data_IF_883792314137
#
_entry.id   IF_883792314137
#
_cell.length_a   1.000
_cell.length_b   1.000
_cell.length_c   1.000
_cell.angle_alpha   90.00
_cell.angle_beta   90.00
_cell.angle_gamma   90.00
#
_symmetry.space_group_name_H-M   'P 1'
#
loop_
_entity.id
_entity.type
_entity.pdbx_description
1 polymer ?
#
# COMPACT_ATOMS: atom_id res chain seq x y z
N UNK A 1 14.01 -4.69 -26.16
CA UNK A 1 13.10 -4.42 -24.52
C UNK A 1 11.79 -5.55 -24.70
N UNK A 2 10.67 -5.41 -25.67
CA UNK A 2 9.21 -5.65 -25.17
C UNK A 2 9.36 -7.22 -24.64
N UNK A 3 10.34 -8.02 -25.22
CA UNK A 3 10.05 -9.41 -25.22
C UNK A 3 10.67 -9.72 -24.26
N UNK A 4 11.51 -9.21 -23.54
CA UNK A 4 12.10 -9.51 -22.06
C UNK A 4 10.90 -9.39 -21.02
N UNK A 5 10.27 -8.52 -21.31
CA UNK A 5 9.03 -8.14 -20.16
C UNK A 5 8.12 -8.92 -20.39
N UNK A 6 8.26 -9.38 -21.71
CA UNK A 6 6.91 -11.11 -21.90
C UNK A 6 7.35 -12.06 -20.91
N UNK A 7 8.61 -12.57 -21.17
CA UNK A 7 9.05 -13.36 -20.30
C UNK A 7 8.88 -13.94 -18.84
N UNK A 8 9.44 -12.91 -17.92
CA UNK A 8 9.47 -12.54 -16.45
C UNK A 8 8.02 -12.32 -15.71
N UNK A 9 7.39 -11.50 -16.24
CA UNK A 9 5.90 -11.60 -15.71
C UNK A 9 5.22 -12.80 -16.13
N UNK A 10 5.53 -13.97 -17.20
CA UNK A 10 4.57 -14.82 -17.34
C UNK A 10 5.35 -15.89 -16.49
N UNK A 11 6.40 -15.86 -16.01
CA UNK A 11 6.68 -17.13 -15.69
C UNK A 11 6.22 -17.74 -14.36
N UNK A 12 5.10 -16.64 -13.52
CA UNK A 12 4.81 -17.01 -12.42
C UNK A 12 3.12 -16.85 -11.96
N UNK A 13 2.67 -15.86 -13.39
CA UNK A 13 1.40 -15.81 -13.46
C UNK A 13 0.69 -17.01 -14.53
N UNK A 14 -0.85 -17.32 -14.06
CA UNK A 14 -1.18 -18.76 -14.23
C UNK A 14 -2.25 -18.29 -15.68
N UNK A 15 -3.08 -18.77 -16.41
CA UNK A 15 -3.94 -18.45 -16.78
C UNK A 15 -4.95 -19.61 -16.32
N UNK A 16 -6.13 -19.38 -16.75
CA UNK A 16 -7.02 -20.46 -15.84
C UNK A 16 -6.91 -21.93 -16.84
N UNK A 17 -6.67 -21.77 -17.60
CA UNK A 17 -6.60 -23.04 -18.78
C UNK A 17 -4.76 -23.55 -17.92
N UNK A 18 -3.93 -22.98 -17.78
CA UNK A 18 -2.93 -23.71 -16.86
C UNK A 18 -3.42 -24.47 -15.75
N UNK A 19 -3.76 -23.27 -15.31
CA UNK A 19 -4.44 -23.79 -13.70
C UNK A 19 -5.56 -25.25 -13.63
N UNK A 20 -5.92 -25.47 -14.62
CA UNK A 20 -6.62 -26.57 -15.23
C UNK A 20 -5.36 -27.74 -15.36
N UNK A 21 -4.58 -27.53 -16.21
CA UNK A 21 -3.30 -28.39 -16.43
C UNK A 21 -2.61 -28.79 -15.23
N UNK A 22 -2.23 -27.64 -14.34
CA UNK A 22 -1.40 -28.24 -13.13
C UNK A 22 -2.15 -28.87 -12.41
N UNK A 23 -3.81 -28.67 -11.98
CA UNK A 23 -4.61 -29.20 -10.77
C UNK A 23 -4.41 -30.93 -11.50
N UNK A 24 -5.13 -31.20 -13.05
CA UNK A 24 -5.01 -32.32 -13.36
C UNK A 24 -3.70 -32.71 -12.91
N UNK A 25 -2.44 -32.35 -13.53
CA UNK A 25 -0.99 -33.15 -12.83
C UNK A 25 -0.79 -33.05 -11.83
N UNK A 26 -1.26 -32.62 -10.65
CA UNK A 26 -1.46 -32.47 -9.33
C UNK A 26 -0.56 -31.86 -8.66
N UNK A 27 0.02 -30.94 -9.45
CA UNK A 27 1.36 -29.57 -9.07
C UNK A 27 0.77 -28.68 -8.33
N UNK A 28 -0.82 -28.35 -8.63
CA UNK A 28 -1.40 -27.26 -7.74
C UNK A 28 -2.25 -27.89 -7.33
N UNK A 29 -2.74 -27.95 -5.71
CA UNK A 29 -3.76 -28.98 -5.29
C UNK A 29 -4.57 -27.52 -4.42
N UNK A 30 -3.90 -26.28 -3.77
CA UNK A 30 -4.58 -24.97 -3.22
C UNK A 30 -4.45 -24.34 -4.42
N UNK A 31 -6.26 -23.60 -4.44
CA UNK A 31 -5.97 -21.95 -4.54
C UNK A 31 -6.15 -20.83 -3.50
N UNK A 32 -5.55 -20.47 -2.91
CA UNK A 32 -5.70 -19.39 -2.11
C UNK A 32 -6.85 -18.00 -2.99
N UNK A 33 -7.60 -18.09 -2.34
CA UNK A 33 -8.71 -16.92 -2.56
C UNK A 33 -8.63 -15.79 -1.70
N UNK A 34 -8.06 -14.60 -2.27
CA UNK A 34 -7.64 -13.55 -1.17
C UNK A 34 -8.25 -12.19 -2.02
N UNK A 35 -8.84 -11.12 -1.20
CA UNK A 35 -8.73 -9.64 -1.00
C UNK A 35 -8.22 -9.31 0.06
N UNK A 36 -7.98 -7.52 -0.31
CA UNK A 36 -7.63 -6.53 0.53
C UNK A 36 -8.24 -6.28 1.24
N UNK A 37 -8.42 -5.90 2.42
CA UNK A 37 -8.81 -5.13 3.97
C UNK A 37 -8.58 -3.77 4.05
N UNK A 38 -8.96 -2.86 5.02
CA UNK A 38 -8.97 -1.68 4.96
C UNK A 38 -7.62 -1.54 5.71
N UNK A 39 -6.61 -2.63 6.18
CA UNK A 39 -5.29 -2.49 6.68
C UNK A 39 -4.33 -2.19 5.67
N UNK A 40 -5.09 -3.17 4.37
CA UNK A 40 -4.11 -3.49 3.57
C UNK A 40 -3.72 -5.08 3.54
N UNK A 41 -4.38 -5.97 4.31
CA UNK A 41 -3.48 -7.55 4.63
C UNK A 41 -5.16 -8.40 3.59
N UNK A 42 -4.24 -9.23 2.92
CA UNK A 42 -4.94 -9.97 2.53
C UNK A 42 -5.65 -11.08 3.97
N UNK A 43 -7.29 -11.08 3.09
CA UNK A 43 -7.88 -11.70 4.10
C UNK A 43 -8.61 -12.59 2.44
N UNK A 44 -8.99 -13.86 3.04
CA UNK A 44 -9.62 -15.15 2.26
C UNK A 44 -9.95 -16.54 2.85
N UNK A 45 -9.79 -17.27 1.87
CA UNK A 45 -9.65 -18.94 1.85
C UNK A 45 -8.28 -19.64 1.14
N UNK A 46 -8.26 -20.80 2.08
CA UNK A 46 -7.73 -21.80 1.14
C UNK A 46 -8.44 -22.47 0.50
N UNK A 47 -8.55 -22.88 -1.07
CA UNK A 47 -9.40 -23.77 -1.25
C UNK A 47 -8.84 -24.89 -2.05
N UNK A 48 -9.64 -26.09 -1.94
CA UNK A 48 -8.98 -27.13 -3.11
C UNK A 48 -9.08 -26.48 -4.23
N UNK A 49 -8.07 -26.85 -5.09
CA UNK A 49 -7.74 -26.57 -6.57
C UNK A 49 -8.91 -26.81 -7.48
N UNK A 50 -9.72 -28.41 -6.93
CA UNK A 50 -10.52 -28.83 -7.77
C UNK A 50 -11.94 -28.43 -7.41
N UNK A 51 -12.06 -27.94 -6.53
CA UNK A 51 -13.67 -26.80 -6.05
C UNK A 51 -13.55 -25.70 -6.33
N UNK A 52 -12.04 -24.75 -6.53
CA UNK A 52 -12.05 -23.82 -7.62
C UNK A 52 -12.52 -23.80 -8.57
N UNK A 53 -12.05 -24.57 -9.43
CA UNK A 53 -12.45 -24.95 -11.02
C UNK A 53 -13.54 -25.21 -10.98
N UNK A 54 -14.16 -25.72 -10.18
CA UNK A 54 -15.86 -26.54 -10.65
C UNK A 54 -17.01 -26.21 -10.19
N UNK A 55 -16.87 -25.10 -9.16
CA UNK A 55 -17.66 -24.59 -8.25
C UNK A 55 -17.04 -22.70 -8.42
N UNK A 56 -16.38 -22.80 -7.69
CA UNK A 56 -15.68 -21.04 -7.67
C UNK A 56 -15.98 -19.95 -8.59
N UNK A 57 -15.30 -21.23 -9.69
CA UNK A 57 -15.09 -20.37 -11.13
C UNK A 57 -16.61 -20.27 -11.89
N UNK A 58 -17.89 -20.68 -11.17
CA UNK A 58 -19.04 -20.60 -12.03
C UNK A 58 -19.55 -19.57 -10.92
N UNK A 59 -19.77 -20.05 -9.90
CA UNK A 59 -20.87 -19.42 -8.63
C UNK A 59 -19.93 -18.82 -7.04
N UNK A 60 -18.88 -18.31 -7.84
CA UNK A 60 -17.89 -17.64 -7.09
C UNK A 60 -17.80 -18.03 -5.46
N UNK A 61 -17.15 -17.56 -4.31
CA UNK A 61 -17.38 -17.90 -3.26
C UNK A 61 -18.15 -16.50 -2.02
N UNK A 62 -18.31 -16.70 -1.43
CA UNK A 62 -18.84 -16.05 0.45
C UNK A 62 -17.88 -15.80 1.11
N UNK A 63 -18.16 -14.80 1.76
CA UNK A 63 -17.46 -14.54 3.12
C UNK A 63 -18.20 -13.69 4.01
N UNK A 64 -18.06 -13.53 5.25
CA UNK A 64 -18.83 -12.46 6.37
C UNK A 64 -18.26 -11.09 5.59
N UNK A 65 -19.22 -10.41 5.72
CA UNK A 65 -19.09 -8.80 5.54
C UNK A 65 -18.17 -8.15 6.67
N UNK A 66 -18.20 -8.46 7.61
CA UNK A 66 -17.63 -8.03 8.84
C UNK A 66 -16.25 -7.74 8.31
N UNK A 67 -15.52 -8.80 7.44
CA UNK A 67 -14.22 -8.49 7.11
C UNK A 67 -13.26 -6.99 6.65
N UNK A 68 -14.78 -5.99 6.18
CA UNK A 68 -14.45 -4.90 6.20
C UNK A 68 -14.93 -3.86 7.05
N UNK A 69 -15.00 -4.50 8.32
CA UNK A 69 -15.66 -3.76 9.65
C UNK A 69 -14.97 -4.31 10.65
N UNK A 70 -13.98 -4.90 11.02
CA UNK A 70 -13.15 -4.88 11.59
C UNK A 70 -11.85 -3.50 12.31
N UNK A 71 -11.63 -4.43 13.32
CA UNK A 71 -10.25 -3.39 13.97
C UNK A 71 -9.36 -4.25 13.89
N UNK A 72 -8.15 -3.73 14.33
CA UNK A 72 -6.17 -4.54 13.39
C UNK A 72 -6.39 -5.88 13.89
N UNK A 73 -7.19 -6.19 15.09
CA UNK A 73 -7.12 -7.46 16.24
C UNK A 73 -8.41 -8.37 15.27
N UNK A 74 -9.15 -7.96 14.27
CA UNK A 74 -10.07 -8.91 13.48
C UNK A 74 -11.19 -8.70 14.64
N UNK A 75 -11.52 -7.76 15.57
CA UNK A 75 -12.42 -7.69 16.27
C UNK A 75 -13.91 -7.37 15.78
N UNK A 76 -14.67 -7.31 15.69
CA UNK A 76 -16.41 -7.03 15.04
C UNK A 76 -16.30 -5.60 16.12
N UNK A 77 -16.31 -4.57 15.29
CA UNK A 77 -16.80 -3.10 16.21
C UNK A 77 -17.81 -2.48 15.66
N UNK A 78 -18.37 -1.66 16.37
CA UNK A 78 -19.66 -0.87 15.87
C UNK A 78 -19.52 0.43 15.09
N UNK A 79 -20.87 0.58 14.49
CA UNK A 79 -20.65 2.53 13.75
C UNK A 79 -20.43 1.74 12.12
N UNK A 80 -20.20 0.87 12.07
CA UNK A 80 -20.09 0.72 9.88
C UNK A 80 -21.18 0.33 9.60
N UNK A 81 -22.07 1.02 8.78
CA UNK A 81 -23.35 0.91 8.06
C UNK A 81 -23.37 -0.36 7.18
N UNK A 82 -22.83 -0.90 6.76
CA UNK A 82 -22.40 -2.26 6.05
C UNK A 82 -22.46 -3.51 6.59
N UNK A 83 -22.14 -3.67 8.14
CA UNK A 83 -22.35 -4.88 8.81
C UNK A 83 -22.46 -4.52 10.41
N UNK A 84 -23.06 -5.01 10.94
CA UNK A 84 -23.88 -4.80 12.35
C UNK A 84 -24.29 -5.98 13.19
N UNK A 85 -24.26 -6.15 14.33
CA UNK A 85 -24.65 -6.95 15.11
C UNK A 85 -26.54 -6.94 14.57
N UNK A 86 -27.06 -5.51 14.76
CA UNK A 86 -28.55 -5.16 14.51
C UNK A 86 -29.09 -6.14 12.99
N UNK A 87 -27.75 -6.26 12.24
CA UNK A 87 -28.34 -6.78 10.64
C UNK A 87 -27.68 -7.98 10.42
N UNK A 88 -27.12 -8.46 11.22
CA UNK A 88 -26.88 -10.30 11.83
C UNK A 88 -25.89 -10.44 10.77
N UNK A 89 -24.70 -9.49 10.64
CA UNK A 89 -23.70 -10.32 9.72
C UNK A 89 -23.84 -10.70 8.25
N UNK A 90 -24.58 -10.69 7.61
CA UNK A 90 -24.76 -11.24 6.12
C UNK A 90 -22.99 -11.11 5.46
N UNK A 91 -23.07 -12.14 4.28
CA UNK A 91 -21.95 -12.25 3.41
C UNK A 91 -21.73 -11.33 2.31
N UNK A 92 -20.53 -11.12 2.14
CA UNK A 92 -20.37 -10.61 0.62
C UNK A 92 -19.73 -11.35 -0.48
N UNK A 93 -20.07 -11.66 -1.84
CA UNK A 93 -19.60 -12.43 -3.10
C UNK A 93 -17.82 -12.45 -3.16
N UNK A 94 -16.68 -13.18 -2.59
CA UNK A 94 -15.41 -13.43 -3.56
C UNK A 94 -15.55 -13.39 -4.85
N UNK A 95 -15.39 -12.25 -6.17
CA UNK A 95 -15.21 -12.97 -7.71
C UNK A 95 -14.14 -12.75 -7.73
N UNK A 96 -13.43 -13.83 -8.29
CA UNK A 96 -12.17 -14.07 -9.01
C UNK A 96 -11.32 -13.16 -9.74
N UNK A 97 -10.96 -12.29 -9.66
CA UNK A 97 -9.88 -11.69 -10.46
C UNK A 97 -9.02 -12.50 -11.30
N UNK A 98 -9.76 -13.00 -12.46
CA UNK A 98 -8.74 -14.18 -13.21
C UNK A 98 -7.24 -13.56 -13.46
N UNK A 99 -7.17 -12.32 -13.98
CA UNK A 99 -6.11 -11.99 -14.48
C UNK A 99 -4.74 -11.79 -13.63
N UNK A 100 -5.32 -11.83 -12.07
CA UNK A 100 -4.28 -11.49 -10.89
C UNK A 100 -3.36 -13.17 -10.19
N UNK A 101 -4.19 -14.22 -10.59
CA UNK A 101 -3.98 -15.71 -11.03
C UNK A 101 -1.96 -15.69 -11.29
N UNK A 102 -2.12 -16.52 -10.13
CA UNK A 102 -0.38 -16.66 -9.65
C UNK A 102 0.09 -17.80 -8.71
N UNK A 103 1.41 -18.02 -9.46
CA UNK A 103 1.51 -18.97 -8.32
C UNK A 103 2.24 -18.55 -6.86
N UNK A 104 2.86 -19.62 -6.06
CA UNK A 104 2.79 -19.18 -4.43
C UNK A 104 3.89 -19.88 -4.23
N UNK A 105 5.42 -19.64 -4.82
CA UNK A 105 6.24 -20.42 -4.88
C UNK A 105 7.04 -21.01 -2.81
N UNK A 106 6.18 -20.03 -2.57
CA UNK A 106 7.16 -20.05 -0.65
C UNK A 106 5.89 -21.00 -0.28
N UNK A 107 4.69 -21.81 -0.79
CA UNK A 107 3.62 -22.21 -0.42
C UNK A 107 4.21 -23.61 -1.39
N UNK A 108 4.03 -24.75 -1.00
CA UNK A 108 4.05 -25.50 -1.49
C UNK A 108 2.65 -26.32 -2.80
N UNK A 109 2.32 -26.38 -3.84
CA UNK A 109 1.35 -26.86 -4.49
C UNK A 109 0.21 -25.74 -4.46
N UNK A 110 0.57 -24.51 -4.28
CA UNK A 110 -0.30 -23.43 -4.40
C UNK A 110 -0.51 -22.64 -5.26
N UNK A 111 -1.57 -21.81 -5.85
CA UNK A 111 -1.49 -20.71 -6.29
C UNK A 111 -2.56 -19.83 -5.86
N UNK A 112 -2.68 -18.32 -5.97
CA UNK A 112 -3.24 -17.09 -5.82
C UNK A 112 -4.23 -16.37 -6.58
N UNK A 113 -5.59 -16.19 -6.32
CA UNK A 113 -6.49 -15.22 -7.14
C UNK A 113 -6.54 -14.25 -6.33
N UNK A 114 -6.75 -12.35 -6.49
CA UNK A 114 -7.16 -11.59 -5.95
C UNK A 114 -8.90 -11.72 -6.42
N UNK A 115 -9.59 -11.40 -5.13
CA UNK A 115 -11.21 -11.80 -5.64
C UNK A 115 -11.34 -9.85 -5.23
N UNK A 116 -12.33 -9.54 -6.39
CA UNK A 116 -13.15 -8.55 -5.87
C UNK A 116 -14.18 -9.02 -4.79
N UNK A 117 -14.77 -7.73 -4.25
CA UNK A 117 -15.72 -7.95 -3.12
C UNK A 117 -17.23 -7.57 -4.13
N UNK A 118 -18.37 -8.30 -4.13
CA UNK A 118 -19.92 -7.64 -4.48
C UNK A 118 -20.72 -8.19 -3.64
N UNK A 119 -21.96 -7.97 -3.20
CA UNK A 119 -22.97 -7.95 -3.14
C UNK A 119 -23.40 -8.93 -4.11
N UNK A 120 -24.77 -9.51 -3.26
CA UNK A 120 -25.22 -10.93 -3.77
C UNK A 120 -26.31 -10.33 -5.13
N UNK A 121 -26.45 -9.37 -5.21
CA UNK A 121 -27.49 -8.23 -6.41
C UNK A 121 -26.37 -8.02 -7.75
N UNK A 122 -24.79 -8.41 -6.99
CA UNK A 122 -23.99 -7.91 -8.37
C UNK A 122 -23.03 -6.45 -8.04
N UNK A 123 -23.63 -6.09 -7.05
CA UNK A 123 -22.62 -4.31 -7.13
C UNK A 123 -21.68 -4.74 -6.43
N UNK A 124 -21.03 -3.98 -6.56
CA UNK A 124 -19.41 -3.57 -5.71
C UNK A 124 -19.57 -3.08 -3.94
N UNK A 125 -19.21 -4.13 -3.16
CA UNK A 125 -18.69 -2.93 -2.12
C UNK A 125 -17.95 -2.02 -2.09
N UNK A 126 -18.81 -0.88 -2.01
CA UNK A 126 -18.05 0.04 -2.51
C UNK A 126 -16.63 0.75 -1.53
N UNK A 127 -17.14 0.66 -0.46
CA UNK A 127 -16.04 0.29 0.98
C UNK A 127 -14.69 -0.63 0.70
N UNK A 128 -14.76 -1.76 -0.37
CA UNK A 128 -13.41 -2.54 -0.69
C UNK A 128 -12.56 -1.80 -1.01
N UNK A 129 -11.10 -1.43 -0.55
CA UNK A 129 -10.13 -0.75 -1.45
C UNK A 129 -9.56 -0.90 -2.79
N UNK A 130 -9.43 -2.03 -3.01
CA UNK A 130 -9.83 -2.50 -4.40
C UNK A 130 -10.23 -2.05 -5.20
N UNK A 131 -11.45 -1.88 -5.22
CA UNK A 131 -13.25 -0.94 -6.04
C UNK A 131 -12.91 0.29 -5.75
N UNK A 132 -12.12 0.86 -4.37
CA UNK A 132 -12.22 2.21 -4.50
C UNK A 132 -11.00 3.03 -5.41
N UNK A 133 -9.68 1.92 -5.88
CA UNK A 133 -9.14 2.46 -6.42
C UNK A 133 -9.48 2.16 -7.95
N UNK A 134 -10.29 0.48 -8.63
CA UNK A 134 -10.78 0.66 -9.66
C UNK A 134 -11.88 1.97 -10.02
N UNK A 135 -12.54 2.63 -9.09
CA UNK A 135 -12.78 3.72 -9.08
C UNK A 135 -12.64 4.72 -9.94
N UNK A 136 -11.20 5.18 -9.25
CA UNK A 136 -10.25 6.28 -10.05
C UNK A 136 -10.07 5.75 -10.84
N UNK A 137 -9.80 4.73 -11.19
CA UNK A 137 -9.13 4.08 -12.58
C UNK A 137 -9.67 4.36 -13.80
N UNK A 138 -10.93 4.06 -13.27
CA UNK A 138 -11.88 3.98 -14.65
C UNK A 138 -12.66 5.47 -14.69
N UNK A 139 -12.45 6.53 -13.92
CA UNK A 139 -12.32 7.81 -14.27
C UNK A 139 -11.60 8.39 -15.10
N UNK A 140 -10.09 7.98 -14.83
CA UNK A 140 -8.53 8.51 -15.80
C UNK A 140 -9.14 7.52 -16.93
N UNK A 141 -9.56 6.51 -17.15
CA UNK A 141 -10.17 5.77 -18.73
C UNK A 141 -11.04 6.80 -19.22
N UNK A 142 -12.19 7.09 -18.88
CA UNK A 142 -13.07 7.76 -19.58
C UNK A 142 -12.61 9.12 -20.40
N UNK A 143 -11.25 9.55 -19.95
CA UNK A 143 -10.47 10.22 -20.02
C UNK A 143 -9.51 9.75 -21.21
N UNK A 144 -9.71 8.66 -21.42
CA UNK A 144 -8.48 7.98 -22.14
C UNK A 144 -7.21 8.01 -21.70
N UNK A 145 -6.88 7.91 -20.03
CA UNK A 145 -5.63 8.13 -19.57
C UNK A 145 -5.85 6.36 -19.07
N UNK A 146 -4.47 6.22 -18.88
CA UNK A 146 -4.16 4.51 -17.93
C UNK A 146 -2.92 5.76 -16.85
N UNK A 147 -2.93 5.04 -15.63
CA UNK A 147 -2.54 5.23 -14.04
C UNK A 147 -0.97 4.20 -14.31
N UNK A 148 0.09 4.69 -14.34
CA UNK A 148 1.06 3.68 -14.00
C UNK A 148 1.48 4.29 -12.19
N UNK A 149 1.97 3.17 -11.59
CA UNK A 149 2.37 3.02 -9.81
C UNK A 149 3.29 2.51 -9.90
N UNK A 150 4.10 2.92 -9.17
CA UNK A 150 5.42 1.62 -8.54
C UNK A 150 5.27 2.45 -6.79
N UNK A 151 5.57 1.17 -6.36
CA UNK A 151 5.91 1.75 -4.55
C UNK A 151 7.19 1.20 -4.06
N UNK A 152 7.73 2.01 -3.32
CA UNK A 152 9.21 1.85 -2.69
C UNK A 152 9.05 1.67 -1.40
N UNK A 153 8.73 -0.17 -0.92
CA UNK A 153 8.38 -0.62 1.12
C UNK A 153 9.74 -1.10 1.02
N UNK A 154 9.64 -0.07 2.07
CA UNK A 154 10.78 -0.36 3.22
C UNK A 154 10.23 -1.34 4.49
N UNK A 155 10.99 -2.23 4.89
CA UNK A 155 10.91 -2.62 6.01
C UNK A 155 12.16 -3.00 6.82
N UNK A 156 11.89 -3.34 8.43
CA UNK A 156 12.96 -3.68 9.18
C UNK A 156 12.62 -5.14 9.42
N UNK A 157 14.17 -6.11 9.31
CA UNK A 157 14.35 -7.58 9.71
C UNK A 157 14.86 -7.62 10.88
N UNK A 158 14.20 -8.79 12.31
CA UNK A 158 14.57 -9.07 13.05
C UNK A 158 15.26 -10.51 13.14
N UNK A 159 16.43 -10.93 13.79
CA UNK A 159 16.29 -12.43 13.90
C UNK A 159 15.96 -12.86 14.88
N UNK A 160 14.52 -12.49 15.63
CA UNK A 160 14.17 -13.01 16.64
C UNK A 160 12.78 -13.37 15.82
N UNK A 161 11.68 -14.55 15.73
CA UNK A 161 10.85 -14.60 15.18
C UNK A 161 9.69 -14.22 15.28
N UNK A 162 8.20 -14.51 14.92
CA UNK A 162 7.35 -13.51 15.10
C UNK A 162 6.77 -14.07 16.79
N UNK A 163 7.01 -15.35 17.10
CA UNK A 163 6.54 -16.14 18.57
C UNK A 163 7.51 -15.65 19.59
N UNK A 164 8.65 -15.22 19.29
CA UNK A 164 9.79 -14.63 20.18
C UNK A 164 9.76 -12.91 20.49
N UNK A 165 9.05 -12.20 19.30
CA UNK A 165 9.00 -11.35 19.19
C UNK A 165 7.56 -11.18 20.28
N UNK A 166 6.28 -11.73 19.93
CA UNK A 166 5.23 -12.17 20.94
C UNK A 166 5.29 -12.19 22.58
N UNK A 167 6.67 -13.21 22.36
CA UNK A 167 6.50 -13.31 23.82
C UNK A 167 7.55 -12.24 24.73
N UNK A 168 8.68 -11.60 24.18
CA UNK A 168 9.28 -10.16 24.45
C UNK A 168 8.20 -9.20 24.58
N UNK A 169 7.29 -9.29 24.17
CA UNK A 169 6.10 -8.12 24.11
C UNK A 169 6.53 -7.09 23.32
N UNK A 170 7.25 -7.26 22.37
CA UNK A 170 7.06 -6.45 21.03
C UNK A 170 8.81 -5.57 21.45
N UNK A 171 9.42 -5.47 22.40
CA UNK A 171 10.78 -5.45 23.04
C UNK A 171 12.03 -6.03 23.13
N UNK A 172 13.13 -5.49 23.03
CA UNK A 172 14.38 -5.94 23.12
C UNK A 172 14.47 -6.85 21.60
N UNK A 173 14.01 -6.92 20.63
CA UNK A 173 14.00 -7.34 19.20
C UNK A 173 15.62 -7.20 18.92
N UNK A 174 16.02 -8.03 18.24
CA UNK A 174 17.83 -7.68 18.01
C UNK A 174 17.67 -7.98 16.35
N UNK A 175 17.88 -6.66 15.81
CA UNK A 175 17.89 -6.27 14.08
C UNK A 175 18.69 -7.48 13.70
N UNK A 176 18.50 -7.39 12.28
CA UNK A 176 19.56 -8.29 11.58
C UNK A 176 21.09 -7.62 11.16
N UNK A 177 20.82 -6.37 11.40
CA UNK A 177 22.06 -5.40 11.04
C UNK A 177 22.08 -4.42 12.41
N UNK A 178 23.22 -4.12 12.74
CA UNK A 178 23.90 -3.94 13.61
C UNK A 178 24.59 -2.20 13.75
N UNK A 179 24.25 -2.01 12.74
CA UNK A 179 24.61 -0.36 12.25
C UNK A 179 23.80 0.02 10.61
N UNK A 180 23.99 1.04 10.33
CA UNK A 180 23.27 1.99 9.28
C UNK A 180 24.13 0.68 7.95
N UNK A 181 23.31 0.41 7.05
CA UNK A 181 23.41 -0.58 5.94
C UNK A 181 23.19 0.11 4.76
N UNK A 182 22.70 1.82 4.99
CA UNK A 182 22.22 2.28 3.71
C UNK A 182 23.19 2.01 2.44
N UNK A 183 22.99 1.47 1.25
CA UNK A 183 23.63 1.08 0.06
C UNK A 183 25.02 0.35 0.68
N UNK A 184 24.66 -0.43 1.50
CA UNK A 184 26.42 -0.60 2.30
C UNK A 184 25.99 -2.10 1.81
N UNK A 185 26.60 -2.83 0.48
CA UNK A 185 27.07 -3.86 -0.26
C UNK A 185 27.24 -5.15 1.02
N UNK A 186 28.80 -4.69 1.69
CA UNK A 186 29.22 -5.71 3.11
C UNK A 186 27.97 -5.77 4.36
N UNK A 187 27.62 -4.52 4.07
CA UNK A 187 26.39 -4.53 5.43
C UNK A 187 24.78 -5.77 5.26
N UNK A 188 24.40 -5.31 3.99
CA UNK A 188 23.43 -5.94 3.54
C UNK A 188 23.58 -7.77 2.99
N UNK A 189 24.80 -8.11 2.94
CA UNK A 189 25.52 -9.56 3.10
C UNK A 189 25.03 -10.64 4.05
N UNK A 190 24.93 -10.07 5.25
CA UNK A 190 24.08 -10.66 6.21
C UNK A 190 23.18 -11.54 6.19
N UNK A 191 21.90 -10.37 5.71
CA UNK A 191 20.14 -10.58 5.47
C UNK A 191 20.23 -10.48 4.12
N UNK A 192 21.25 -11.06 3.37
CA UNK A 192 21.27 -11.48 1.64
C UNK A 192 20.20 -13.27 1.56
N UNK A 193 20.73 -13.88 2.48
CA UNK A 193 19.91 -15.29 2.18
C UNK A 193 18.00 -15.31 2.33
N UNK A 194 18.31 -14.51 3.28
CA UNK A 194 16.79 -14.22 3.54
C UNK A 194 15.96 -12.90 1.89
N UNK A 195 16.84 -11.97 1.63
CA UNK A 195 16.43 -11.02 0.84
C UNK A 195 16.66 -12.06 -0.31
N UNK A 196 17.08 -12.77 -0.71
CA UNK A 196 17.57 -13.51 -1.81
C UNK A 196 15.94 -14.39 -2.08
N UNK A 197 15.67 -15.22 -0.84
CA UNK A 197 14.45 -15.94 -0.66
C UNK A 197 13.30 -15.06 -1.33
N UNK A 198 13.31 -13.87 -0.85
CA UNK A 198 11.87 -13.01 -0.56
C UNK A 198 12.13 -12.63 -2.35
N UNK A 199 13.19 -12.31 -3.06
CA UNK A 199 13.49 -12.04 -4.36
C UNK A 199 13.02 -13.12 -5.25
N UNK A 200 12.95 -14.21 -5.14
CA UNK A 200 13.38 -15.40 -6.11
C UNK A 200 11.40 -15.66 -5.84
N UNK A 201 11.20 -15.53 -4.41
CA UNK A 201 9.65 -16.12 -4.10
C UNK A 201 8.78 -15.32 -5.31
N UNK A 202 8.96 -13.54 -4.80
CA UNK A 202 8.08 -13.18 -5.50
C UNK A 202 8.35 -12.93 -6.93
N UNK A 203 9.74 -12.86 -7.40
CA UNK A 203 9.95 -13.44 -9.27
C UNK A 203 8.69 -14.37 -9.55
N UNK A 204 8.98 -15.52 -8.96
CA UNK A 204 8.35 -16.75 -9.23
C UNK A 204 6.64 -16.66 -9.17
N UNK A 205 6.55 -15.73 -8.30
CA UNK A 205 4.93 -15.17 -8.43
C UNK A 205 4.55 -14.14 -9.08
N UNK A 206 5.64 -13.89 -10.26
CA UNK A 206 5.18 -12.99 -11.60
C UNK A 206 5.60 -11.35 -11.26
N UNK A 207 6.02 -11.52 -10.03
CA UNK A 207 6.83 -10.09 -9.96
C UNK A 207 7.62 -9.51 -10.05
N UNK A 208 7.94 -8.57 -11.38
CA UNK A 208 9.37 -8.01 -11.98
C UNK A 208 10.13 -7.63 -10.74
N UNK A 209 11.22 -8.62 -9.87
CA UNK A 209 12.05 -7.66 -8.80
C UNK A 209 13.17 -7.00 -9.49
N UNK A 210 13.47 -5.30 -9.43
CA UNK A 210 14.83 -4.57 -10.36
C UNK A 210 15.92 -4.55 -9.17
N UNK A 211 15.75 -4.55 -7.62
CA UNK A 211 16.67 -4.45 -6.90
C UNK A 211 16.13 -4.38 -5.58
N UNK A 212 18.07 -4.75 -4.74
CA UNK A 212 17.21 -4.83 -2.85
C UNK A 212 18.35 -4.12 -2.65
N UNK A 213 18.29 -3.27 -1.80
CA UNK A 213 19.29 -2.41 -0.97
C UNK A 213 18.99 -2.74 0.23
N UNK A 214 19.67 -2.23 1.05
CA UNK A 214 19.91 -1.34 2.95
C UNK A 214 19.56 -0.21 3.36
N UNK A 215 19.28 0.46 4.01
CA UNK A 215 18.74 1.36 4.54
C UNK A 215 19.23 2.08 5.82
N UNK A 216 19.04 3.00 5.86
CA UNK A 216 19.37 3.78 7.17
C UNK A 216 19.11 3.27 8.96
N UNK A 217 17.72 2.93 9.01
CA UNK A 217 17.51 1.92 10.56
C UNK A 217 18.15 0.73 10.37
N UNK A 218 18.27 0.20 11.78
CA UNK A 218 19.21 -0.86 11.47
C UNK A 218 18.33 -2.32 11.43
N UNK A 219 18.84 -3.15 10.56
CA UNK A 219 17.96 -4.15 10.08
C UNK A 219 17.06 -3.74 8.97
N UNK A 220 17.18 -2.42 8.28
CA UNK A 220 16.25 -1.62 7.22
C UNK A 220 16.68 -2.21 5.72
N UNK A 221 15.79 -2.30 4.89
CA UNK A 221 15.68 -3.05 3.59
C UNK A 221 14.69 -2.51 2.81
N UNK A 222 14.99 -2.24 1.31
CA UNK A 222 13.61 -2.33 0.43
C UNK A 222 13.96 -3.16 -0.72
N UNK A 223 13.07 -3.34 -1.59
CA UNK A 223 12.93 -4.08 -2.18
C UNK A 223 12.16 -3.82 -3.63
N UNK A 224 12.81 -3.34 -4.57
CA UNK A 224 12.08 -2.73 -5.71
C UNK A 224 11.64 -3.51 -6.51
N UNK A 225 10.59 -3.35 -7.14
CA UNK A 225 9.99 -4.00 -8.13
C UNK A 225 9.59 -3.08 -9.40
N UNK A 226 9.37 -3.60 -10.68
CA UNK A 226 8.96 -2.47 -11.49
C UNK A 226 7.76 -1.90 -11.73
N UNK A 227 7.13 -0.92 -11.91
CA UNK A 227 6.20 -0.26 -11.99
C UNK A 227 4.98 -0.86 -12.75
N UNK A 228 3.97 -0.70 -12.91
CA UNK A 228 2.74 -1.59 -13.75
C UNK A 228 1.54 -0.87 -13.20
N UNK A 229 0.37 -0.69 -14.12
CA UNK A 229 -0.54 -0.41 -14.08
C UNK A 229 -1.13 -0.20 -12.72
N UNK A 230 -1.72 0.96 -12.11
CA UNK A 230 -1.91 1.25 -10.85
C UNK A 230 -2.41 -0.30 -9.51
N UNK A 231 -3.70 -0.57 -10.47
CA UNK A 231 -4.43 -1.80 -9.54
C UNK A 231 -3.34 -3.21 -9.86
N UNK A 232 -2.73 -3.43 -10.94
CA UNK A 232 -1.46 -4.29 -10.69
C UNK A 232 -0.47 -4.37 -9.41
N UNK A 233 0.10 -2.72 -9.74
CA UNK A 233 1.27 -2.69 -8.79
C UNK A 233 0.73 -2.85 -7.36
N UNK A 234 -0.58 -2.31 -6.99
CA UNK A 234 -1.83 -2.66 -5.54
C UNK A 234 -1.35 -4.27 -5.36
N UNK A 235 -2.02 -4.76 -6.14
CA UNK A 235 -2.39 -5.98 -6.22
C UNK A 235 -0.77 -6.96 -5.53
N UNK A 236 0.19 -6.58 -6.55
CA UNK A 236 1.51 -7.19 -6.46
C UNK A 236 2.02 -6.78 -4.93
N UNK A 237 1.95 -5.50 -4.71
CA UNK A 237 2.66 -4.88 -3.24
C UNK A 237 1.62 -5.98 -1.78
N UNK A 238 0.68 -5.98 -1.94
CA UNK A 238 -0.18 -6.64 -1.09
C UNK A 238 0.55 -8.19 -1.07
N UNK A 239 0.80 -9.14 -2.17
CA UNK A 239 1.42 -10.14 -2.32
C UNK A 239 2.64 -10.04 -1.67
N UNK A 240 3.75 -9.29 -1.83
CA UNK A 240 4.78 -8.52 -1.49
C UNK A 240 4.69 -8.41 -0.21
N UNK A 241 3.77 -8.07 0.14
CA UNK A 241 3.78 -7.35 1.63
C UNK A 241 3.74 -9.31 2.66
N UNK A 242 2.68 -9.61 2.17
CA UNK A 242 2.10 -11.01 2.72
C UNK A 242 3.19 -11.90 1.97
N UNK A 243 3.93 -12.09 1.34
CA UNK A 243 4.84 -12.88 1.00
C UNK A 243 6.26 -12.90 1.90
N UNK A 244 6.69 -11.83 1.62
CA UNK A 244 8.36 -11.34 2.47
C UNK A 244 8.14 -12.06 4.03
N UNK A 245 6.76 -11.71 4.74
CA UNK A 245 6.43 -12.30 6.19
C UNK A 245 6.82 -13.82 6.11
N UNK A 246 5.27 -14.75 5.39
CA UNK A 246 5.85 -15.82 5.53
C UNK A 246 6.88 -16.19 5.20
N UNK A 247 7.81 -15.81 4.23
CA UNK A 247 9.30 -16.31 3.69
C UNK A 247 10.41 -15.83 5.33
N UNK A 248 10.05 -15.07 5.96
CA UNK A 248 10.57 -14.69 6.96
C UNK A 248 10.45 -15.79 8.10
N UNK A 249 9.07 -15.97 8.33
CA UNK A 249 8.29 -16.77 9.27
C UNK A 249 9.22 -17.74 8.89
N UNK A 250 9.13 -18.75 7.85
CA UNK A 250 9.64 -19.64 7.52
C UNK A 250 11.50 -19.62 8.00
N UNK A 251 12.02 -18.77 7.99
CA UNK A 251 13.31 -18.94 8.53
C UNK A 251 13.52 -18.45 9.98
N UNK A 252 12.40 -18.66 10.58
CA UNK A 252 12.67 -18.41 12.01
C UNK A 252 13.15 -16.34 12.33
N UNK A 253 13.08 -15.92 11.12
CA UNK A 253 12.65 -14.60 11.18
C UNK A 253 11.85 -13.63 11.00
N UNK A 254 11.78 -12.05 11.74
CA UNK A 254 10.21 -11.85 11.42
C UNK A 254 10.73 -10.39 10.83
N UNK A 255 10.05 -9.42 10.05
CA UNK A 255 9.73 -8.50 9.40
C UNK A 255 8.75 -7.62 9.78
N UNK A 256 8.86 -6.41 9.91
CA UNK A 256 7.96 -5.32 10.57
C UNK A 256 7.79 -4.31 9.37
N UNK A 257 6.89 -4.26 8.80
CA UNK A 257 6.36 -2.61 7.90
C UNK A 257 5.92 -1.38 8.75
N UNK A 258 5.88 -1.80 9.73
CA UNK A 258 5.57 -0.33 10.72
C UNK A 258 5.94 0.51 10.22
N UNK A 259 5.60 1.50 10.09
CA UNK A 259 6.07 3.07 9.80
C UNK A 259 6.92 3.54 10.54
N UNK A 260 6.81 3.23 12.06
CA UNK A 260 7.83 3.94 12.74
C UNK A 260 8.22 2.43 14.12
N UNK A 261 8.87 1.80 13.63
CA UNK A 261 8.83 0.40 14.63
C UNK A 261 9.83 0.57 15.56
N UNK A 262 10.78 1.29 15.68
CA UNK A 262 11.42 2.15 16.82
C UNK A 262 11.94 3.94 16.92
N UNK A 263 12.73 4.37 17.40
CA UNK A 263 12.96 5.85 17.78
C UNK A 263 14.05 6.45 16.43
N UNK A 264 14.37 5.08 15.64
CA UNK A 264 15.80 5.90 14.70
C UNK A 264 14.52 5.83 13.05
N UNK A 265 15.39 6.15 12.05
CA UNK A 265 14.41 5.99 10.88
C UNK A 265 13.16 5.04 10.46
N UNK A 266 12.02 5.48 10.10
CA UNK A 266 11.15 5.05 9.65
C UNK A 266 10.93 3.96 8.43
N UNK A 267 9.72 3.10 8.30
CA UNK A 267 9.66 2.63 7.06
C UNK A 267 9.04 3.28 6.23
N UNK A 268 9.07 3.69 4.80
CA UNK A 268 8.46 4.56 3.50
C UNK A 268 8.20 3.28 2.60
N UNK A 269 6.84 4.04 2.58
CA UNK A 269 6.51 3.41 0.88
C UNK A 269 6.04 4.37 0.12
N UNK A 270 7.33 5.32 -0.89
CA UNK A 270 7.27 6.27 -1.59
C UNK A 270 6.32 5.36 -2.55
N UNK A 271 5.22 6.58 -3.30
CA UNK A 271 4.29 5.96 -4.28
C UNK A 271 5.25 6.77 -5.52
N UNK A 272 5.10 6.51 -6.28
CA UNK A 272 5.66 6.82 -7.71
C UNK A 272 4.10 6.91 -8.74
N UNK A 273 3.99 7.95 -9.31
CA UNK A 273 2.27 7.65 -10.08
C UNK A 273 2.80 8.65 -11.56
N UNK A 274 2.18 8.17 -12.39
CA UNK A 274 2.38 8.71 -13.74
C UNK A 274 1.11 8.37 -14.80
N UNK A 275 0.76 9.29 -15.42
CA UNK A 275 -0.59 9.09 -16.53
C UNK A 275 0.04 8.76 -17.96
N UNK A 276 -0.55 7.81 -18.58
CA UNK A 276 -0.05 7.93 -20.06
C UNK A 276 -1.21 7.68 -20.94
N UNK A 277 -1.46 8.37 -21.96
CA UNK A 277 -2.41 7.83 -22.86
C UNK A 277 -2.94 6.75 -23.93
N UNK A 278 -3.61 6.88 -24.48
CA UNK A 278 -3.49 5.26 -25.37
C UNK A 278 -2.44 5.03 -26.17
N UNK A 279 -1.51 5.80 -26.94
CA UNK A 279 -0.70 5.47 -27.46
C UNK A 279 0.85 4.96 -26.66
N UNK A 280 0.24 5.13 -24.91
CA UNK A 280 1.04 4.71 -23.90
C UNK A 280 2.39 6.33 -24.15
N UNK A 281 1.89 6.78 -24.64
CA UNK A 281 3.00 8.28 -24.21
C UNK A 281 2.24 9.27 -22.68
N UNK A 282 3.64 9.49 -22.01
CA UNK A 282 3.66 9.97 -20.78
C UNK A 282 2.50 11.77 -20.88
N UNK A 283 1.38 11.99 -20.23
CA UNK A 283 0.86 12.87 -20.45
C UNK A 283 1.19 13.84 -18.99
N UNK A 284 1.84 13.43 -18.40
CA UNK A 284 1.85 14.99 -17.20
C UNK A 284 3.15 15.37 -17.71
N UNK A 285 4.23 14.81 -18.60
CA UNK A 285 5.41 15.71 -19.53
C UNK A 285 4.52 16.44 -20.39
N UNK A 286 5.81 17.84 -20.63
CA UNK A 286 5.45 18.63 -21.49
C UNK A 286 6.62 19.52 -21.84
N UNK A 287 6.52 20.43 -22.61
CA UNK A 287 7.04 21.72 -22.97
C UNK A 287 7.78 23.02 -21.77
N UNK A 288 6.68 22.57 -20.96
CA UNK A 288 6.69 23.71 -19.43
C UNK A 288 7.77 23.62 -18.91
N UNK A 289 7.08 24.49 -17.47
CA UNK A 289 8.34 24.52 -16.27
C UNK A 289 8.68 22.91 -15.75
N UNK A 290 10.02 22.64 -15.54
CA UNK A 290 10.28 21.47 -15.18
C UNK A 290 10.26 20.19 -15.87
N UNK A 291 9.46 20.61 -17.25
CA UNK A 291 9.29 19.39 -18.54
C UNK A 291 7.68 18.99 -17.74
N UNK A 292 6.87 19.74 -17.67
CA UNK A 292 5.70 19.51 -16.96
C UNK A 292 4.71 19.67 -18.56
N UNK A 293 3.69 19.13 -18.82
CA UNK A 293 2.45 19.97 -19.23
C UNK A 293 2.01 20.53 -17.99
N UNK A 294 1.12 21.41 -19.36
CA UNK A 294 -0.23 22.67 -18.21
C UNK A 294 -1.20 21.12 -17.43
N UNK A 295 -1.46 19.95 -17.99
CA UNK A 295 -1.99 18.89 -17.30
C UNK A 295 -1.22 18.61 -15.97
N UNK A 296 0.02 18.26 -16.23
CA UNK A 296 0.99 18.01 -15.51
C UNK A 296 1.10 18.55 -14.60
N UNK A 297 0.78 20.02 -14.67
CA UNK A 297 1.27 20.94 -13.40
C UNK A 297 -0.43 21.00 -12.45
N UNK A 298 -1.45 20.96 -13.32
CA UNK A 298 -2.57 21.22 -12.36
C UNK A 298 -2.89 19.71 -11.43
N UNK A 299 -2.18 18.12 -11.94
CA UNK A 299 -2.15 17.16 -11.90
C UNK A 299 -1.69 17.24 -10.39
N UNK A 300 -0.20 17.87 -10.27
CA UNK A 300 0.61 18.21 -9.21
C UNK A 300 0.02 19.23 -8.22
N UNK A 301 -1.07 20.03 -8.74
CA UNK A 301 -1.06 21.22 -8.16
C UNK A 301 -2.21 20.23 -7.19
N UNK A 302 -3.21 20.03 -7.54
CA UNK A 302 -4.11 19.03 -6.64
C UNK A 302 -3.57 18.04 -5.66
N UNK A 303 -2.55 16.77 -6.12
CA UNK A 303 -2.26 16.44 -4.79
C UNK A 303 -1.52 17.19 -3.82
N UNK A 304 -0.67 18.36 -4.12
CA UNK A 304 -0.25 19.32 -2.63
C UNK A 304 -2.05 19.75 -1.88
N UNK A 305 -2.64 20.36 -3.09
CA UNK A 305 -3.96 21.00 -2.76
C UNK A 305 -4.72 19.63 -1.63
N UNK A 306 -4.69 18.47 -2.26
CA UNK A 306 -5.70 17.49 -1.35
C UNK A 306 -4.76 16.96 -0.57
N UNK A 307 -3.66 16.65 -0.08
CA UNK A 307 -2.86 16.03 0.46
C UNK A 307 -2.99 16.29 2.10
N UNK A 308 -3.51 17.13 2.92
CA UNK A 308 -4.06 17.09 3.69
C UNK A 308 -5.38 16.41 4.12
N UNK A 309 -6.39 16.82 3.14
CA UNK A 309 -7.84 16.17 3.19
C UNK A 309 -7.76 14.67 3.36
N UNK A 310 -7.04 14.17 2.04
CA UNK A 310 -6.31 12.61 2.20
C UNK A 310 -5.41 11.99 2.86
N UNK A 311 -5.06 12.71 3.84
CA UNK A 311 -3.87 11.90 4.83
C UNK A 311 -4.51 10.99 5.52
N UNK A 312 -5.66 10.64 6.11
CA UNK A 312 -6.01 9.45 6.21
C UNK A 312 -5.67 7.83 5.45
N UNK A 313 -5.78 8.77 3.93
CA UNK A 313 -5.06 7.21 3.21
C UNK A 313 -3.94 7.00 3.05
N UNK A 314 -3.26 8.26 3.18
CA UNK A 314 -1.60 7.84 3.36
C UNK A 314 -1.00 7.32 4.59
N UNK A 315 -1.58 7.68 5.27
CA UNK A 315 -1.01 7.12 6.86
C UNK A 315 -2.30 7.23 8.07
N UNK A 316 -2.71 5.31 7.59
CA UNK A 316 -3.73 5.19 8.33
C UNK A 316 -4.15 4.66 9.77
N UNK A 317 -2.78 4.68 10.38
CA UNK A 317 -2.39 4.54 11.85
C UNK A 317 -1.89 5.47 12.92
N UNK A 318 -2.20 5.73 13.86
CA UNK A 318 -1.64 5.95 14.99
C UNK A 318 -0.03 6.24 14.92
N UNK A 319 0.38 5.42 14.48
CA UNK A 319 2.54 4.80 14.17
C UNK A 319 2.33 5.80 13.44
N UNK A 320 1.84 5.70 11.97
CA UNK A 320 2.17 6.14 10.43
C UNK A 320 3.08 7.69 11.37
N UNK A 321 2.27 8.41 12.23
CA UNK A 321 2.43 10.11 11.97
C UNK A 321 3.76 10.06 12.94
N UNK A 322 3.91 9.06 13.51
CA UNK A 322 5.37 9.27 14.27
C UNK A 322 6.37 9.11 13.47
N UNK A 323 6.53 8.76 12.31
CA UNK A 323 7.43 8.87 11.16
C UNK A 323 7.63 10.46 10.59
N UNK A 324 6.47 11.41 10.85
CA UNK A 324 7.29 12.85 10.37
C UNK A 324 8.68 13.60 11.43
N UNK A 325 9.55 13.28 11.15
CA UNK A 325 10.25 13.89 12.20
C UNK A 325 11.43 14.69 10.78
N UNK A 326 11.57 16.02 11.26
CA UNK A 326 12.91 16.93 10.95
C UNK A 326 13.95 15.88 10.36
N UNK A 327 14.28 15.73 9.49
CA UNK A 327 15.72 15.40 9.33
C UNK A 327 15.57 13.58 8.54
N UNK A 328 14.46 13.38 9.14
CA UNK A 328 14.30 11.86 8.62
C UNK A 328 13.83 10.62 7.31
N UNK A 329 14.14 12.06 6.63
CA UNK A 329 13.80 11.99 5.02
C UNK A 329 11.94 11.29 5.18
N UNK A 330 11.48 11.63 6.15
CA UNK A 330 10.02 11.90 6.02
C UNK A 330 9.40 12.97 5.96
N UNK A 331 8.97 13.79 4.58
CA UNK A 331 8.04 15.10 4.40
C UNK A 331 7.13 15.58 5.85
N UNK A 332 7.59 16.78 6.20
CA UNK A 332 6.53 17.58 7.41
C UNK A 332 5.82 18.43 6.97
N UNK A 333 6.59 19.01 5.39
CA UNK A 333 5.59 20.06 5.01
C UNK A 333 4.89 19.74 3.61
N UNK A 334 4.08 20.17 3.62
CA UNK A 334 3.45 20.22 2.08
C UNK A 334 3.58 21.25 1.08
N UNK A 335 4.62 20.58 0.77
CA UNK A 335 5.79 21.23 -0.65
C UNK A 335 6.07 20.19 -1.53
N UNK A 336 6.36 20.94 -2.77
CA UNK A 336 6.61 19.98 -4.21
C UNK A 336 8.27 20.34 -4.55
N UNK A 337 9.52 19.36 -4.96
CA UNK A 337 10.53 20.00 -5.53
C UNK A 337 11.09 19.32 -6.68
N UNK A 338 11.96 19.33 -7.58
CA UNK A 338 12.47 18.80 -8.25
C UNK A 338 13.54 18.15 -7.93
N UNK A 339 13.66 16.88 -7.88
CA UNK A 339 14.35 15.89 -7.07
C UNK A 339 14.64 15.77 -5.43
N UNK A 340 13.74 16.56 -5.10
CA UNK A 340 13.93 17.13 -3.61
C UNK A 340 13.25 16.13 -2.41
N UNK A 341 13.74 15.54 -1.50
CA UNK A 341 13.97 14.96 -0.60
C UNK A 341 13.24 14.92 0.61
N UNK A 342 13.20 16.42 0.46
CA UNK A 342 12.43 16.96 1.92
C UNK A 342 11.26 17.45 1.43
N UNK A 343 10.70 17.46 0.88
CA UNK A 343 9.16 17.86 -0.24
C UNK A 343 8.41 16.35 0.52
N UNK A 344 6.95 16.86 0.16
CA UNK A 344 6.20 15.84 -0.09
C UNK A 344 6.08 14.92 -1.26
N UNK A 345 6.08 16.05 -1.84
CA UNK A 345 5.57 15.31 -3.37
C UNK A 345 6.94 15.90 -4.22
N UNK A 346 8.07 15.07 -4.47
CA UNK A 346 9.01 14.90 -5.61
C UNK A 346 9.05 14.87 -6.99
N UNK A 347 9.20 15.40 -8.06
CA UNK A 347 9.05 15.56 -9.51
C UNK A 347 10.04 14.87 -9.87
N UNK A 348 10.09 14.06 -9.84
CA UNK A 348 11.05 12.70 -10.64
C UNK A 348 11.46 12.21 -12.06
N UNK A 349 12.64 11.95 -13.03
CA UNK A 349 12.54 11.68 -14.26
C UNK A 349 13.03 13.19 -15.18
N UNK A 350 12.94 13.13 -16.01
CA UNK A 350 14.39 13.66 -17.33
C UNK A 350 13.50 14.00 -18.83
N UNK A 351 12.36 12.91 -19.22
CA UNK A 351 12.39 12.47 -20.27
C UNK A 351 10.77 12.53 -20.11
N UNK A 352 9.99 12.62 -21.11
CA UNK A 352 8.65 11.94 -21.16
C UNK A 352 8.33 10.65 -20.92
N UNK A 353 9.21 9.99 -20.87
CA UNK A 353 8.55 8.19 -20.71
C UNK A 353 9.13 8.27 -19.02
N UNK A 354 9.97 8.64 -18.18
CA UNK A 354 10.37 8.89 -16.75
C UNK A 354 9.64 9.84 -16.27
N UNK A 355 9.05 11.05 -16.50
CA UNK A 355 8.63 12.19 -15.59
C UNK A 355 7.45 11.56 -14.59
N UNK A 356 7.29 11.22 -13.48
CA UNK A 356 6.63 10.53 -12.77
C UNK A 356 6.56 11.97 -11.22
N UNK A 357 5.54 11.53 -10.36
CA UNK A 357 5.02 12.58 -9.18
C UNK A 357 6.14 11.27 -8.35
N UNK A 358 6.71 11.41 -7.44
CA UNK A 358 6.67 10.78 -6.09
C UNK A 358 5.82 11.34 -4.74
N UNK A 359 4.92 10.47 -4.09
CA UNK A 359 4.64 10.79 -2.71
C UNK A 359 5.32 10.45 -1.89
N UNK A 360 5.64 11.01 -0.61
CA UNK A 360 6.71 10.22 0.07
C UNK A 360 5.87 10.53 1.18
N UNK A 361 4.76 11.13 1.47
CA UNK A 361 4.20 10.45 2.69
C UNK A 361 3.93 9.75 3.15
N UNK A 362 3.29 8.31 2.37
CA UNK A 362 2.60 7.15 3.16
C UNK A 362 4.27 6.50 3.61
N UNK A 363 3.76 5.29 4.66
CA UNK A 363 4.76 4.70 5.28
C UNK A 363 4.14 3.18 4.86
N UNK A 364 5.39 2.68 5.59
CA UNK A 364 5.00 1.01 4.96
C UNK A 364 3.89 0.43 5.60
N UNK A 365 3.29 1.12 6.70
CA UNK A 365 1.96 0.62 6.94
C UNK A 365 0.85 0.71 6.32
N UNK A 366 0.88 1.51 5.50
CA UNK A 366 -0.12 2.07 4.16
C UNK A 366 -0.77 0.85 3.96
N UNK A 367 -2.20 1.12 3.06
CA UNK A 367 -2.68 0.67 2.18
C UNK A 367 -2.76 1.15 0.58
N UNK A 368 -1.56 0.07 -0.06
CA UNK A 368 -1.32 1.16 -1.50
C UNK A 368 -2.68 1.44 -2.57
N UNK A 369 -3.58 0.80 -2.27
CA UNK A 369 -5.08 0.96 -2.83
C UNK A 369 -5.70 2.27 -2.77
N UNK A 370 -5.82 2.39 -1.84
CA UNK A 370 -6.36 3.80 -0.75
C UNK A 370 -5.80 5.07 -1.02
N UNK A 371 -3.88 4.90 -0.97
CA UNK A 371 -3.00 5.66 -1.21
C UNK A 371 -3.12 6.19 -2.69
N UNK A 372 -2.90 5.51 -3.73
CA UNK A 372 -2.87 5.59 -4.94
C UNK A 372 -4.17 6.29 -5.68
N UNK A 373 -4.99 5.51 -5.09
CA UNK A 373 -6.65 6.14 -5.42
C UNK A 373 -6.41 7.65 -4.77
N UNK A 374 -6.02 8.28 -3.73
CA UNK A 374 -6.17 9.33 -3.01
C UNK A 374 -5.18 10.21 -4.38
N UNK A 375 -4.52 9.75 -4.71
CA UNK A 375 -3.57 10.19 -5.34
C UNK A 375 -4.22 10.78 -6.58
N UNK A 376 -4.61 9.77 -7.44
CA UNK A 376 -5.53 10.03 -8.30
C UNK A 376 -6.47 11.03 -8.26
N UNK A 377 -7.26 10.92 -7.32
CA UNK A 377 -8.53 11.96 -6.92
C UNK A 377 -8.20 12.93 -6.92
N UNK A 378 -7.40 12.97 -6.32
CA UNK A 378 -6.52 14.84 -5.44
C UNK A 378 -5.92 15.35 -7.10
N UNK A 379 -5.06 14.71 -8.10
CA UNK A 379 -4.51 15.02 -9.35
C UNK A 379 -5.98 15.09 -10.26
N UNK A 380 -6.75 14.25 -10.13
CA UNK A 380 -8.10 14.71 -11.44
C UNK A 380 -8.77 16.07 -10.62
N UNK A 381 -8.99 16.41 -9.60
CA UNK A 381 -9.64 17.40 -8.88
C UNK A 381 -8.83 18.66 -9.49
N UNK A 382 -7.67 18.50 -9.37
CA UNK A 382 -6.58 19.50 -9.49
C UNK A 382 -6.53 19.67 -11.13
N UNK A 383 -6.89 18.88 -11.72
CA UNK A 383 -6.89 19.14 -13.38
C UNK A 383 -8.60 20.04 -13.70
N UNK A 384 -9.67 19.09 -13.27
CA UNK A 384 -10.92 19.95 -13.38
C UNK A 384 -11.40 21.07 -12.95
N UNK A 385 -10.19 21.95 -11.65
CA UNK A 385 -10.45 23.02 -11.33
C UNK A 385 -9.49 24.03 -11.65
N UNK A 386 -8.29 23.23 -12.75
CA UNK A 386 -7.15 24.31 -13.43
C UNK A 386 -6.52 24.66 -12.17
N UNK A 387 -6.41 23.74 -10.70
CA UNK A 387 -5.42 24.30 -10.22
C UNK A 387 -3.72 25.34 -10.45
N UNK A 388 -4.15 26.08 -10.18
CA UNK A 388 -2.18 26.58 -10.65
C UNK A 388 -1.30 26.21 -9.40
N UNK A 389 0.15 25.51 -10.22
CA UNK A 389 1.10 25.04 -9.36
C UNK A 389 2.12 26.38 -8.87
N UNK A 390 2.41 26.18 -7.31
CA UNK A 390 2.80 26.86 -6.77
C UNK A 390 4.35 26.41 -7.12
N UNK A 391 5.57 27.52 -7.00
CA UNK A 391 7.17 27.69 -7.54
C UNK A 391 7.62 26.17 -7.03
N UNK A 392 8.33 25.40 -7.60
CA UNK A 392 9.05 24.56 -7.33
C UNK A 392 9.75 25.03 -5.74
N UNK A 393 9.75 24.48 -4.62
CA UNK A 393 10.77 24.67 -3.48
C UNK A 393 12.37 24.25 -3.61
N UNK A 394 12.83 24.99 -3.67
CA UNK A 394 14.25 24.83 -3.30
C UNK A 394 14.94 24.53 -1.61
N UNK A 395 15.85 23.78 -1.64
CA UNK A 395 16.57 23.85 0.09
C UNK A 395 15.59 22.81 0.68
N UNK A 396 15.93 23.28 2.09
CA UNK A 396 15.40 22.38 2.98
C UNK A 396 13.93 22.63 3.10
N UNK A 397 12.76 22.04 3.01
CA UNK A 397 11.51 21.98 3.58
C UNK A 397 11.05 21.43 4.98
N UNK A 398 12.26 20.72 5.70
CA UNK A 398 11.61 20.99 6.82
C UNK A 398 11.82 22.35 7.74
N UNK A 399 12.59 22.94 7.39
CA UNK A 399 12.66 24.49 7.62
C UNK A 399 11.09 25.61 6.97
N UNK A 400 10.37 24.98 6.13
CA UNK A 400 9.40 26.15 5.62
C UNK A 400 8.59 26.32 6.57
N UNK A 401 7.77 27.58 6.48
CA UNK A 401 6.82 27.57 7.94
C UNK A 401 5.63 27.67 6.88
N UNK A 402 5.43 27.03 5.63
CA UNK A 402 4.10 26.69 5.38
C UNK A 402 3.34 25.82 5.46
N UNK A 403 2.20 25.44 5.17
CA UNK A 403 1.68 23.89 5.79
C UNK A 403 2.28 22.77 5.98
N UNK A 404 2.02 22.02 7.29
CA UNK A 404 2.33 20.93 7.26
C UNK A 404 1.28 19.57 7.26
N UNK A 405 1.92 18.86 7.03
CA UNK A 405 1.02 17.38 7.12
C UNK A 405 0.55 17.00 7.97
N UNK A 406 -0.82 16.51 8.11
CA UNK A 406 -1.33 16.48 9.39
C UNK A 406 -0.54 15.73 10.41
N UNK A 407 -0.09 15.77 11.86
CA UNK A 407 1.09 15.43 12.81
C UNK A 407 0.33 14.08 14.12
N UNK A 408 -0.78 13.87 13.56
CA UNK A 408 -1.61 12.78 14.55
C UNK A 408 -2.96 12.26 13.63
N UNK A 409 -3.07 10.95 13.74
CA UNK A 409 -4.35 10.46 13.00
C UNK A 409 -5.55 11.57 13.40
N UNK A 410 -5.54 11.41 14.55
CA UNK A 410 -6.62 12.71 14.97
C UNK A 410 -7.00 13.78 14.15
N UNK A 411 -5.64 14.46 13.81
CA UNK A 411 -5.57 15.93 12.80
C UNK A 411 -6.20 14.88 11.41
N UNK A 412 -5.85 14.08 11.02
CA UNK A 412 -6.00 13.66 9.60
C UNK A 412 -7.80 13.54 9.44
N UNK A 413 -8.02 12.79 10.43
CA UNK A 413 -9.56 12.28 10.52
C UNK A 413 -10.18 13.75 10.48
N UNK A 414 -9.83 14.91 11.51
CA UNK A 414 -10.70 15.82 11.71
C UNK A 414 -10.95 16.68 10.37
N UNK A 415 -9.43 16.77 9.40
CA UNK A 415 -9.71 16.86 7.77
C UNK A 415 -10.55 16.41 7.19
N UNK A 416 -10.04 14.97 7.25
CA UNK A 416 -11.21 13.77 6.24
C UNK A 416 -12.56 14.30 6.23
N UNK A 417 -12.85 14.07 7.86
CA UNK A 417 -14.49 14.28 8.00
C UNK A 417 -14.91 15.49 7.12
N UNK A 418 -14.22 16.47 7.04
CA UNK A 418 -14.83 17.94 6.13
C UNK A 418 -14.05 18.09 4.85
N UNK A 419 -13.86 17.11 4.20
CA UNK A 419 -13.20 17.10 2.95
C UNK A 419 -14.29 16.72 1.78
N UNK A 420 -14.56 18.15 1.04
CA UNK A 420 -15.59 17.84 -0.02
C UNK A 420 -14.65 16.96 -1.09
N UNK A 421 -13.51 16.99 -1.24
CA UNK A 421 -12.71 16.08 -2.07
C UNK A 421 -13.01 14.81 -1.62
N UNK A 422 -12.71 14.54 -0.41
CA UNK A 422 -12.70 13.22 -0.44
C UNK A 422 -14.46 12.44 -0.47
N UNK A 423 -15.50 13.44 -0.41
CA UNK A 423 -16.86 12.99 -0.70
C UNK A 423 -17.38 12.64 -1.55
N UNK A 424 -16.84 13.78 -2.99
CA UNK A 424 -16.62 14.06 -4.45
C UNK A 424 -16.26 12.86 -4.83
N UNK A 425 -14.82 12.11 -4.16
CA UNK A 425 -14.05 11.14 -5.25
C UNK A 425 -14.60 9.54 -4.73
N UNK A 426 -15.13 9.85 -3.41
CA UNK A 426 -15.16 8.22 -2.46
C UNK A 426 -16.53 7.96 -2.96
N UNK A 427 -17.21 9.08 -2.36
CA UNK A 427 -18.92 8.78 -1.55
C UNK A 427 -18.86 9.36 -0.56
N UNK A 428 -20.09 9.45 0.36
CA UNK A 428 -20.10 9.63 1.79
C UNK A 428 -19.84 7.93 2.32
N UNK A 429 -20.67 7.16 2.19
CA UNK A 429 -20.50 6.28 2.43
C UNK A 429 -18.78 5.72 2.57
N UNK A 430 -18.15 6.01 1.67
CA UNK A 430 -17.05 5.35 2.20
C UNK A 430 -16.09 6.16 3.11
N UNK A 431 -16.48 7.97 2.95
CA UNK A 431 -16.35 8.28 3.64
C UNK A 431 -16.14 8.27 5.64
N UNK A 432 -17.27 7.68 5.92
CA UNK A 432 -17.98 7.52 6.98
C UNK A 432 -17.29 5.98 7.28
N UNK A 433 -17.68 5.44 6.72
CA UNK A 433 -16.70 4.14 6.84
C UNK A 433 -15.25 3.99 7.28
N UNK A 434 -14.70 4.64 6.41
CA UNK A 434 -12.61 4.88 7.25
C UNK A 434 -13.16 5.73 7.80
N UNK A 435 -13.62 7.04 8.23
CA UNK A 435 -13.60 7.88 9.51
C UNK A 435 -13.98 6.80 10.80
N UNK A 436 -15.10 5.65 10.85
CA UNK A 436 -15.33 4.84 11.87
C UNK A 436 -13.85 4.71 11.92
N UNK A 437 -13.25 3.54 11.28
CA UNK A 437 -12.17 2.60 11.83
C UNK A 437 -11.30 3.47 12.44
N UNK A 438 -11.29 5.03 12.01
CA UNK A 438 -9.96 5.92 12.62
C UNK A 438 -10.51 6.31 14.22
N UNK A 439 -11.86 6.31 14.04
CA UNK A 439 -12.46 6.82 15.46
C UNK A 439 -12.41 5.88 16.44
N UNK A 440 -12.22 4.20 16.08
CA UNK A 440 -11.82 2.89 16.80
C UNK A 440 -10.91 2.98 17.33
N UNK A 441 -9.68 2.75 16.29
CA UNK A 441 -8.39 2.93 16.61
C UNK A 441 -8.08 3.89 17.64
N UNK A 442 -8.49 5.61 17.43
CA UNK A 442 -8.20 6.74 18.05
C UNK A 442 -8.70 5.90 19.49
N UNK A 443 -10.57 5.54 20.05
CA UNK A 443 -10.64 5.19 21.23
C UNK A 443 -10.05 4.39 21.70
N UNK A 444 -9.34 3.36 21.00
CA UNK A 444 -8.59 2.09 21.84
C UNK A 444 -7.35 2.82 22.15
N UNK A 445 -6.42 3.65 21.56
CA UNK A 445 -4.88 3.85 21.65
C UNK A 445 -5.49 4.82 22.59
N UNK A 446 -6.41 5.74 22.73
CA UNK A 446 -6.42 7.31 24.18
C UNK A 446 -6.92 6.21 25.16
N UNK A 447 -7.33 5.07 25.39
CA UNK A 447 -7.69 3.72 26.77
C UNK A 447 -6.40 3.33 26.92
N UNK A 448 -5.28 3.02 25.92
CA UNK A 448 -4.29 2.39 26.26
C UNK A 448 -3.82 2.97 27.15
N UNK A 449 -3.28 2.02 28.54
CA UNK A 449 -1.93 2.77 29.17
C UNK A 449 -0.67 2.31 28.75
N UNK A 450 0.24 3.24 28.62
CA UNK A 450 1.12 3.22 27.58
C UNK A 450 2.96 2.98 28.79
N UNK A 451 3.71 2.73 28.07
CA UNK A 451 5.27 2.29 28.69
C UNK A 451 5.35 3.66 29.04
N UNK A 452 5.05 4.99 28.43
CA UNK A 452 5.98 6.03 28.68
C UNK A 452 4.77 6.35 29.81
N UNK A 453 3.61 6.52 30.02
CA UNK A 453 2.87 6.83 31.11
C UNK A 453 3.39 6.14 32.68
N UNK A 454 3.43 4.81 32.64
CA UNK A 454 3.89 3.64 33.61
C UNK A 454 5.45 4.35 33.64
N UNK A 455 6.53 4.53 32.87
CA UNK A 455 7.42 5.35 33.67
C UNK A 455 7.49 6.54 34.19
N UNK A 456 6.84 7.45 33.51
CA UNK A 456 6.54 8.75 33.95
C UNK A 456 5.63 8.86 35.30
N UNK A 457 5.06 8.06 35.23
CA UNK A 457 3.61 8.12 36.26
C UNK A 457 4.22 7.36 37.62
N UNK A 458 4.39 6.56 37.89
CA UNK A 458 4.76 5.22 38.95
C UNK A 458 4.57 5.32 40.09
N UNK A 459 6.12 6.35 40.10
CA UNK A 459 6.46 6.40 41.42
C UNK A 459 6.48 8.66 41.74
N UNK A 460 6.60 9.03 40.58
CA UNK A 460 6.94 10.51 40.66
C UNK A 460 5.41 11.15 40.49
N UNK A 461 4.39 10.85 40.20
CA UNK A 461 3.22 11.24 40.50
C UNK A 461 1.92 11.05 41.29
#
# INVERSE_FOLDING_TARGET
>A
MLHAEARSARRGMLTLEQLRVEVGEGTIDTVVLAFTDMQGRLQGKRLSAEFFLDEVIRHHAEGCNYLLAVDVEMNTVDGYAMSSWDRGYGDFVLVPALATMRRLPWHEASALVIADLAWEDGSPVVASPRQILQAQVKRLGERGWTAMAGTELEFVVYNDSYEQAQASGWRDLTPANQYNVDYSILGTGRVEPLLRKIRLGMAGAGLYVESSKGECNLGQHEIAFRYASAVTTCDNHSVYKTGAKEIAAADGMSITFMAKPNDREGNSCHIHLSLRDRASKGVLAGDGPHGLSPLGEHFLAGQLAGLRELALFHAPNVNSYKRYVPGSFAPTAVRWGVDNRTCAMRLVGHSSSSLRVENRVPGGDVNPYLAVAAMIAAGLDGIERELPLEPAFGGNAYSDPGPRVPSTLRDALAEWEKSQLARQAFGDEVVEHYANGARVELAAFDAAVTDWELRRGFERL
#
